data_IF_516572532939
#
_entry.id   IF_516572532939
#
_cell.length_a   1.000
_cell.length_b   1.000
_cell.length_c   1.000
_cell.angle_alpha   90.00
_cell.angle_beta   90.00
_cell.angle_gamma   90.00
#
_symmetry.space_group_name_H-M   'P 1'
#
loop_
_entity.id
_entity.type
_entity.pdbx_description
1 polymer ?
#
# COMPACT_ATOMS: atom_id res chain seq x y z
N UNK A 1 -11.29 27.16 62.37
CA UNK A 1 -11.29 25.70 63.15
C UNK A 1 -11.10 24.75 61.72
N UNK A 2 -9.29 24.37 61.70
CA UNK A 2 -9.11 23.14 62.33
C UNK A 2 -9.45 22.07 60.87
N UNK A 3 -8.68 21.23 60.56
CA UNK A 3 -7.38 20.52 61.07
C UNK A 3 -6.70 20.09 59.88
N UNK A 4 -5.20 19.70 60.07
CA UNK A 4 -4.14 19.50 59.41
C UNK A 4 -4.49 17.24 59.21
N UNK A 5 -4.30 16.79 57.83
CA UNK A 5 -3.30 15.63 57.22
C UNK A 5 -2.65 16.20 56.90
N UNK A 6 -1.00 15.69 56.94
CA UNK A 6 -0.27 15.22 57.53
C UNK A 6 0.04 13.57 56.37
N UNK A 7 1.32 13.70 56.45
CA UNK A 7 2.29 12.62 55.90
C UNK A 7 1.77 11.68 54.25
N UNK A 8 2.53 11.71 53.46
CA UNK A 8 3.73 11.17 53.23
C UNK A 8 3.99 9.71 52.77
N UNK A 9 4.62 10.02 51.43
CA UNK A 9 4.87 8.50 50.72
C UNK A 9 5.61 8.91 49.75
N UNK A 10 6.65 8.96 49.04
CA UNK A 10 7.41 8.75 47.92
C UNK A 10 7.49 7.37 47.90
N UNK A 11 7.30 6.62 46.46
CA UNK A 11 7.84 5.24 46.40
C UNK A 11 6.83 4.80 45.12
N UNK A 12 6.76 5.14 43.73
CA UNK A 12 7.55 4.11 42.96
C UNK A 12 6.69 2.96 42.91
N UNK A 13 5.82 2.41 42.17
CA UNK A 13 6.07 1.20 42.02
C UNK A 13 5.27 0.72 40.24
N UNK A 14 6.21 0.51 39.91
CA UNK A 14 6.19 -0.71 38.60
C UNK A 14 5.04 -1.70 39.10
N UNK A 15 3.82 -1.57 38.61
CA UNK A 15 2.99 -3.36 38.22
C UNK A 15 3.27 -3.38 36.84
N UNK A 16 4.18 -4.42 36.41
CA UNK A 16 4.18 -5.18 35.09
C UNK A 16 3.65 -5.82 35.79
N UNK A 17 3.14 -6.67 34.11
CA UNK A 17 2.35 -7.99 33.99
C UNK A 17 1.72 -7.84 32.83
N UNK A 18 1.88 -8.24 31.91
CA UNK A 18 2.50 -9.96 31.38
C UNK A 18 2.76 -10.19 29.68
N UNK A 19 3.49 -10.95 29.84
CA UNK A 19 3.77 -11.42 28.41
C UNK A 19 3.40 -11.85 27.33
N UNK A 20 3.62 -11.61 25.82
CA UNK A 20 3.71 -12.37 25.41
C UNK A 20 3.46 -11.46 23.62
N UNK A 21 4.74 -12.08 23.02
CA UNK A 21 5.16 -11.89 21.59
C UNK A 21 5.75 -10.78 20.96
N UNK A 22 7.09 -11.24 20.10
CA UNK A 22 7.79 -10.90 19.06
C UNK A 22 8.98 -9.81 19.42
N UNK A 23 10.11 -9.88 19.42
CA UNK A 23 11.12 -8.97 18.15
C UNK A 23 10.75 -8.50 17.62
N UNK A 24 10.34 -6.88 18.18
CA UNK A 24 10.40 -6.06 17.05
C UNK A 24 11.03 -4.59 17.64
N UNK A 25 11.64 -4.78 17.14
CA UNK A 25 13.06 -4.33 17.67
C UNK A 25 14.42 -4.29 16.79
N UNK A 26 14.49 -3.69 15.90
CA UNK A 26 15.60 -2.71 14.98
C UNK A 26 15.28 -2.21 13.93
N UNK A 27 14.07 -2.42 13.29
CA UNK A 27 13.76 -2.24 11.95
C UNK A 27 12.91 -1.13 11.77
N UNK A 28 12.74 -0.38 12.57
CA UNK A 28 11.14 0.50 12.44
C UNK A 28 12.05 1.85 12.30
N UNK A 29 13.22 1.99 12.51
CA UNK A 29 13.53 3.44 12.12
C UNK A 29 14.31 3.10 10.96
N UNK A 30 14.35 2.84 10.04
CA UNK A 30 15.16 2.94 8.81
C UNK A 30 13.74 2.79 7.89
N UNK A 31 13.31 1.70 8.22
CA UNK A 31 11.65 1.94 7.03
C UNK A 31 10.44 2.40 7.09
N UNK A 32 11.23 3.37 8.34
CA UNK A 32 10.00 4.82 8.49
C UNK A 32 10.68 5.91 7.53
N UNK A 33 12.01 5.92 7.65
CA UNK A 33 12.52 6.91 6.73
C UNK A 33 11.91 6.97 5.34
N UNK A 34 12.80 5.23 4.57
CA UNK A 34 11.91 4.96 3.81
C UNK A 34 10.75 5.27 3.36
N UNK A 35 9.61 5.09 3.96
CA UNK A 35 7.88 5.12 4.13
C UNK A 35 8.10 6.80 3.60
N UNK A 36 8.71 7.49 4.53
CA UNK A 36 8.63 8.85 4.66
C UNK A 36 8.84 9.45 2.93
N UNK A 37 9.88 9.16 2.80
CA UNK A 37 10.53 9.06 1.40
C UNK A 37 9.39 8.76 0.14
N UNK A 38 8.77 7.48 0.34
CA UNK A 38 7.24 6.91 -0.70
C UNK A 38 6.41 8.35 -0.52
N UNK A 39 6.21 8.34 0.75
CA UNK A 39 5.01 8.99 0.80
C UNK A 39 4.93 10.55 0.06
N UNK A 40 6.84 10.79 0.50
CA UNK A 40 6.47 12.46 -0.22
C UNK A 40 6.22 12.83 -1.59
N UNK A 41 7.35 11.04 -2.31
CA UNK A 41 7.24 11.80 -4.04
C UNK A 41 5.87 10.96 -4.21
N UNK A 42 5.32 10.41 -3.74
CA UNK A 42 3.73 9.91 -4.15
C UNK A 42 2.85 10.96 -3.94
N UNK A 43 2.78 12.32 -2.75
CA UNK A 43 2.42 13.36 -2.56
C UNK A 43 2.39 14.43 -3.90
N UNK A 44 3.63 14.54 -3.50
CA UNK A 44 4.60 15.48 -4.83
C UNK A 44 4.58 15.21 -5.84
N UNK A 45 4.47 13.94 -6.86
CA UNK A 45 4.47 13.91 -8.32
C UNK A 45 3.89 13.30 -8.57
N UNK A 46 3.17 11.64 -8.14
CA UNK A 46 2.50 10.98 -8.65
C UNK A 46 1.39 11.42 -8.73
N UNK A 47 0.41 11.44 -7.41
CA UNK A 47 -0.70 11.79 -7.14
C UNK A 47 -1.36 13.09 -7.80
N UNK A 48 -0.06 14.07 -7.91
CA UNK A 48 -1.30 15.43 -9.13
C UNK A 48 -1.20 15.01 -10.44
N UNK A 49 -0.56 13.96 -11.00
CA UNK A 49 -0.62 13.15 -12.68
C UNK A 49 -1.83 12.41 -12.11
N UNK A 50 -1.17 11.46 -11.52
CA UNK A 50 -2.85 10.32 -11.51
C UNK A 50 -4.52 11.02 -11.33
N UNK A 51 -4.10 12.23 -10.62
CA UNK A 51 -5.92 13.10 -10.60
C UNK A 51 -5.93 13.98 -11.47
N UNK A 52 -4.80 14.36 -12.49
CA UNK A 52 -5.10 14.96 -13.55
C UNK A 52 -6.04 13.65 -14.77
N UNK A 53 -5.16 12.36 -14.49
CA UNK A 53 -5.98 11.46 -15.11
C UNK A 53 -7.56 10.85 -14.31
N UNK A 54 -8.26 11.76 -13.65
CA UNK A 54 -9.20 11.13 -12.99
C UNK A 54 -9.15 9.38 -11.86
N UNK A 55 -7.92 9.27 -11.10
CA UNK A 55 -7.84 8.46 -10.50
C UNK A 55 -7.17 9.10 -8.98
N UNK A 56 -7.29 8.31 -7.94
CA UNK A 56 -5.83 8.44 -7.01
C UNK A 56 -5.02 7.10 -6.86
N UNK A 57 -4.09 7.95 -5.86
CA UNK A 57 -3.19 6.91 -5.34
C UNK A 57 -2.86 6.89 -3.73
N UNK A 58 -3.07 6.07 -2.75
CA UNK A 58 -2.83 5.77 -1.10
C UNK A 58 -2.11 4.52 -1.13
N UNK A 59 -1.40 5.01 -0.46
CA UNK A 59 0.26 4.14 0.10
C UNK A 59 -0.76 3.41 1.47
N UNK A 60 -0.20 1.93 1.20
CA UNK A 60 -0.74 1.51 2.30
C UNK A 60 0.08 0.70 3.12
N UNK A 61 1.32 0.34 2.40
CA UNK A 61 2.59 -0.65 3.57
C UNK A 61 3.32 -0.90 2.67
N UNK A 62 4.72 -0.62 3.17
CA UNK A 62 5.96 -0.92 2.52
C UNK A 62 6.55 -2.29 3.58
N UNK A 63 6.95 -3.45 2.88
CA UNK A 63 7.57 -4.67 2.91
C UNK A 63 9.25 -4.68 2.92
N UNK A 64 10.09 -3.98 3.87
CA UNK A 64 11.37 -3.67 3.55
C UNK A 64 12.31 -4.63 3.47
N UNK A 65 12.05 -6.34 3.85
CA UNK A 65 12.68 -7.08 3.38
C UNK A 65 12.67 -7.79 2.31
N UNK A 66 11.34 -7.18 1.55
CA UNK A 66 10.90 -7.58 0.31
C UNK A 66 11.39 -6.64 -0.98
N UNK A 67 11.39 -5.46 -0.60
CA UNK A 67 11.32 -4.21 -1.11
C UNK A 67 9.48 -4.15 -1.82
N UNK A 68 8.43 -4.65 -1.06
CA UNK A 68 7.24 -4.29 -2.31
C UNK A 68 6.57 -3.27 -1.42
N UNK A 69 5.82 -2.01 -2.19
CA UNK A 69 5.20 -1.32 -1.85
C UNK A 69 4.21 -1.81 -2.27
N UNK A 70 2.92 -1.28 -1.60
CA UNK A 70 1.28 -2.02 -1.48
C UNK A 70 1.01 -0.31 -1.43
N UNK A 71 -0.09 -0.04 -2.87
CA UNK A 71 -0.75 0.80 -3.09
C UNK A 71 -2.33 0.74 -3.73
N UNK A 72 -2.71 1.37 -3.30
CA UNK A 72 -4.63 1.51 -3.05
C UNK A 72 -4.52 2.18 -3.86
N UNK A 73 -5.16 2.21 -5.41
CA UNK A 73 -5.80 2.65 -6.26
C UNK A 73 -7.18 2.97 -6.43
N UNK A 74 -7.33 4.53 -6.53
CA UNK A 74 -8.94 4.52 -6.66
C UNK A 74 -9.12 5.71 -8.19
N UNK A 75 -10.58 5.26 -8.30
CA UNK A 75 -10.75 6.73 -9.40
C UNK A 75 -10.99 5.52 -10.89
N UNK A 76 -10.83 6.28 -11.71
CA UNK A 76 -10.15 5.55 -13.23
C UNK A 76 -9.30 4.92 -13.11
N UNK A 77 -8.48 4.96 -12.14
CA UNK A 77 -7.41 3.44 -12.35
C UNK A 77 -7.74 2.23 -11.81
N UNK A 78 -8.18 2.28 -10.78
CA UNK A 78 -8.83 0.82 -10.20
C UNK A 78 -10.28 -0.05 -10.98
N UNK A 79 -10.51 0.90 -11.95
CA UNK A 79 -11.90 -0.20 -12.90
C UNK A 79 -11.54 -0.51 -14.10
N UNK A 80 -10.14 -0.39 -14.62
CA UNK A 80 -9.24 -1.11 -16.13
C UNK A 80 -8.28 -1.41 -15.95
N UNK A 81 -8.01 -2.74 -16.22
CA UNK A 81 -7.01 -3.45 -15.77
C UNK A 81 -5.63 -3.39 -16.93
N UNK A 82 -6.27 -2.90 -17.91
CA UNK A 82 -4.95 -2.21 -18.86
C UNK A 82 -4.56 -0.70 -18.46
N UNK A 83 -5.52 -0.09 -18.02
CA UNK A 83 -4.75 1.07 -17.26
C UNK A 83 -4.03 0.86 -16.10
N UNK A 84 -4.57 0.16 -15.04
CA UNK A 84 -3.47 0.18 -13.95
C UNK A 84 -2.60 -0.98 -14.13
N UNK A 85 -2.58 -1.57 -14.90
CA UNK A 85 -1.05 -2.12 -15.32
C UNK A 85 0.03 -1.08 -15.67
N UNK A 86 -0.46 -0.38 -16.98
CA UNK A 86 0.78 0.36 -17.03
C UNK A 86 1.04 2.05 -16.06
N UNK A 87 0.15 2.37 -15.28
CA UNK A 87 0.01 3.11 -14.37
C UNK A 87 0.98 2.60 -13.19
N UNK A 88 0.69 1.34 -12.52
CA UNK A 88 1.61 0.70 -11.72
C UNK A 88 2.88 0.12 -12.12
N UNK A 89 3.38 -0.02 -13.51
CA UNK A 89 4.93 -0.19 -14.18
C UNK A 89 4.98 1.66 -14.16
N UNK A 90 4.74 2.55 -14.41
CA UNK A 90 5.15 3.80 -14.41
C UNK A 90 5.19 4.48 -13.04
N UNK A 91 4.63 3.96 -11.87
CA UNK A 91 4.73 4.59 -10.70
C UNK A 91 6.28 3.68 -10.25
N UNK A 92 5.90 1.90 -10.35
CA UNK A 92 7.33 1.41 -9.88
C UNK A 92 8.52 2.13 -10.20
N UNK A 93 8.46 2.46 -11.79
CA UNK A 93 9.56 2.75 -12.09
C UNK A 93 9.94 3.90 -11.40
N UNK A 94 9.74 4.68 -10.85
CA UNK A 94 9.56 6.47 -10.71
C UNK A 94 10.15 5.89 -9.31
N UNK A 95 8.98 5.23 -8.32
CA UNK A 95 9.96 4.59 -7.35
C UNK A 95 10.95 3.82 -7.13
N UNK A 96 11.56 2.98 -7.90
CA UNK A 96 12.44 2.53 -7.90
C UNK A 96 13.98 3.37 -8.40
N UNK A 97 13.73 4.51 -8.99
CA UNK A 97 14.92 5.28 -9.72
C UNK A 97 15.18 6.36 -8.04
N UNK A 98 14.00 6.54 -7.61
CA UNK A 98 14.66 7.61 -6.75
C UNK A 98 14.62 6.63 -4.63
N UNK A 99 14.13 5.52 -5.02
CA UNK A 99 14.63 4.65 -3.90
C UNK A 99 14.94 3.26 -4.48
N UNK A 100 16.22 3.04 -4.23
CA UNK A 100 16.88 1.67 -4.65
C UNK A 100 15.94 0.72 -4.26
N UNK A 101 15.73 0.97 -2.42
CA UNK A 101 15.14 0.00 -1.82
C UNK A 101 14.26 -0.53 -2.25
N UNK A 102 12.68 0.09 -3.34
CA UNK A 102 12.08 -0.31 -3.60
C UNK A 102 12.56 -1.46 -4.59
N UNK A 103 11.68 -2.41 -4.82
CA UNK A 103 11.84 -3.78 -5.48
C UNK A 103 10.56 -4.08 -6.37
N UNK A 104 9.95 -3.84 -5.92
CA UNK A 104 8.40 -3.60 -7.04
C UNK A 104 7.08 -3.09 -6.45
N UNK A 105 6.04 -2.97 -7.24
CA UNK A 105 4.59 -1.89 -6.46
C UNK A 105 3.96 -3.46 -7.05
N UNK A 106 2.53 -3.31 -5.64
CA UNK A 106 1.73 -4.08 -5.49
C UNK A 106 0.44 -3.37 -5.16
N UNK A 107 -0.71 -3.89 -5.57
CA UNK A 107 -1.76 -3.16 -5.73
C UNK A 107 -2.95 -4.03 -4.31
N UNK A 108 -3.17 -3.27 -3.27
CA UNK A 108 -3.98 -4.16 -2.70
C UNK A 108 -5.66 -4.33 -3.49
N UNK A 109 -5.74 -5.21 -4.06
CA UNK A 109 -6.69 -5.83 -4.74
C UNK A 109 -8.27 -5.47 -3.61
N UNK A 110 -8.85 -4.33 -3.98
CA UNK A 110 -10.75 -5.20 -3.14
C UNK A 110 -11.08 -6.33 -3.81
N UNK A 111 -10.94 -7.04 -3.99
CA UNK A 111 -11.92 -8.32 -4.50
C UNK A 111 -13.06 -8.05 -5.56
N UNK A 112 -12.99 -7.75 -6.38
CA UNK A 112 -13.99 -7.83 -7.21
C UNK A 112 -13.48 -8.29 -8.89
N UNK A 113 -11.93 -8.12 -9.13
CA UNK A 113 -11.46 -8.96 -11.14
C UNK A 113 -10.99 -9.97 -11.08
N UNK A 114 -11.79 -11.04 -10.23
CA UNK A 114 -11.28 -12.07 -10.76
C UNK A 114 -12.54 -12.83 -12.03
N UNK A 115 -13.78 -12.11 -11.61
CA UNK A 115 -14.41 -12.30 -12.72
C UNK A 115 -14.77 -12.00 -13.85
N UNK A 116 -13.72 -10.70 -14.43
CA UNK A 116 -13.92 -10.39 -15.75
C UNK A 116 -12.94 -11.05 -16.75
N UNK A 117 -11.71 -11.36 -16.10
CA UNK A 117 -10.98 -11.87 -17.02
C UNK A 117 -11.37 -13.58 -17.24
N UNK A 118 -12.03 -14.50 -16.42
CA UNK A 118 -12.88 -15.41 -16.98
C UNK A 118 -13.64 -15.09 -17.69
N UNK A 119 -14.34 -14.41 -18.07
CA UNK A 119 -15.75 -14.07 -18.76
C UNK A 119 -15.05 -13.57 -20.37
N UNK A 120 -14.05 -12.97 -20.67
CA UNK A 120 -13.04 -12.78 -21.61
C UNK A 120 -12.38 -13.72 -22.56
N UNK A 121 -11.89 -14.60 -21.88
CA UNK A 121 -11.42 -15.90 -21.97
C UNK A 121 -12.26 -17.00 -22.63
N UNK A 122 -13.47 -16.95 -21.78
CA UNK A 122 -14.65 -17.93 -22.67
C UNK A 122 -14.88 -17.27 -23.61
N UNK A 123 -15.04 -15.45 -23.85
CA UNK A 123 -16.16 -15.21 -24.93
C UNK A 123 -15.18 -15.05 -26.10
N UNK A 124 -13.96 -15.32 -25.44
CA UNK A 124 -12.47 -15.45 -26.85
C UNK A 124 -12.39 -17.02 -27.41
N UNK A 125 -12.64 -17.94 -26.64
CA UNK A 125 -12.65 -19.12 -27.24
C UNK A 125 -13.96 -19.13 -27.95
N UNK A 126 -15.57 -18.84 -27.26
CA UNK A 126 -16.59 -18.80 -28.39
C UNK A 126 -16.56 -18.16 -29.43
N UNK A 127 -15.83 -16.76 -29.53
CA UNK A 127 -15.99 -16.63 -31.04
C UNK A 127 -14.77 -16.84 -32.13
N UNK A 128 -13.83 -17.65 -32.13
CA UNK A 128 -12.88 -18.40 -32.41
C UNK A 128 -13.51 -19.68 -32.57
N UNK A 129 -14.51 -20.68 -32.00
CA UNK A 129 -15.34 -21.88 -32.16
C UNK A 129 -16.61 -21.59 -33.02
N UNK A 130 -16.70 -20.08 -33.18
CA UNK A 130 -18.56 -19.77 -33.71
C UNK A 130 -17.50 -19.57 -35.29
N UNK A 131 -16.25 -19.52 -35.55
CA UNK A 131 -15.60 -19.08 -37.23
C UNK A 131 -16.02 -17.95 -37.55
N UNK A 132 -15.92 -16.89 -37.15
CA UNK A 132 -16.17 -15.51 -37.29
C UNK A 132 -15.13 -14.63 -37.96
N UNK A 133 -14.99 -14.42 -38.85
CA UNK A 133 -13.54 -13.93 -39.44
C UNK A 133 -13.81 -12.55 -39.19
N UNK A 134 -12.69 -11.92 -38.32
CA UNK A 134 -12.16 -10.68 -38.60
C UNK A 134 -11.54 -9.55 -39.27
N UNK A 135 -12.84 -9.43 -40.63
CA UNK A 135 -12.46 -8.56 -41.54
C UNK A 135 -12.33 -6.71 -41.41
#
# INVERSE_FOLDING_TARGET
MMEHFGSGAAALEQASADEGATIKGAVEDEDDEVVAMIEELLLSRIRPAVQEDGGDIFFSRFDADTGIVWLELAGSCAGCPSSSVTLKQGVENMLRHYIPEVVAVAEVESDELMQTTSREQSLEDRLRAAGIPRD
#
